data_IF_840099804153
#
_entry.id   IF_840099804153
#
_cell.length_a   1.000
_cell.length_b   1.000
_cell.length_c   1.000
_cell.angle_alpha   90.00
_cell.angle_beta   90.00
_cell.angle_gamma   90.00
#
_symmetry.space_group_name_H-M   'P 1'
#
loop_
_entity.id
_entity.type
_entity.pdbx_description
1 polymer ?
#
# COMPACT_ATOMS: atom_id res chain seq x y z
N UNK A 1 -4.47 -3.02 28.45
CA UNK A 1 -4.06 -3.99 27.33
C UNK A 1 -2.16 -2.93 27.45
N UNK A 2 -1.34 -3.90 27.75
CA UNK A 2 -0.03 -3.17 27.07
C UNK A 2 0.37 -3.26 25.89
N UNK A 3 0.92 -2.50 25.57
CA UNK A 3 1.83 -2.73 23.81
C UNK A 3 3.11 -2.84 24.11
N UNK A 4 3.72 -3.54 23.80
CA UNK A 4 5.46 -3.83 24.30
C UNK A 4 6.34 -3.66 22.43
N UNK A 5 5.19 -3.67 21.39
CA UNK A 5 6.44 -3.33 20.41
C UNK A 5 5.51 -2.84 19.21
N UNK A 6 5.88 -2.14 18.36
CA UNK A 6 5.71 -1.79 17.48
C UNK A 6 5.75 -2.61 15.77
N UNK A 7 4.70 -3.50 15.17
CA UNK A 7 4.85 -3.76 14.17
C UNK A 7 4.98 -2.84 12.99
N UNK A 8 6.31 -2.70 12.31
CA UNK A 8 5.56 -1.66 10.66
C UNK A 8 5.74 -3.22 9.76
N UNK A 9 4.38 -3.36 8.83
CA UNK A 9 4.12 -4.83 8.18
C UNK A 9 3.59 -4.14 6.85
N UNK A 10 4.64 -3.84 5.35
CA UNK A 10 3.89 -3.15 4.35
C UNK A 10 4.50 -3.68 3.06
N UNK A 11 3.92 -3.67 2.41
CA UNK A 11 4.19 -3.63 0.75
C UNK A 11 4.10 -2.27 0.08
N UNK A 12 5.58 -1.81 -0.54
CA UNK A 12 5.62 -0.28 -1.15
C UNK A 12 6.98 -0.15 -1.88
N UNK A 13 6.36 -0.70 -3.11
CA UNK A 13 7.04 -1.11 -4.34
C UNK A 13 7.78 0.48 -4.50
N UNK A 14 6.94 2.05 -4.56
CA UNK A 14 7.48 3.08 -4.90
C UNK A 14 8.06 3.98 -3.68
N UNK A 15 7.71 3.03 -2.31
CA UNK A 15 8.33 3.95 -1.25
C UNK A 15 7.25 4.29 -0.67
N UNK A 16 6.17 5.05 -0.81
CA UNK A 16 5.10 5.79 -0.61
C UNK A 16 4.22 5.46 0.93
N UNK A 17 3.46 3.92 0.73
CA UNK A 17 3.20 3.29 1.73
C UNK A 17 4.27 3.23 2.59
N UNK A 18 5.54 2.68 2.55
CA UNK A 18 6.19 3.12 3.51
C UNK A 18 6.75 3.88 4.18
N UNK A 19 6.69 5.20 3.77
CA UNK A 19 6.80 6.93 3.86
C UNK A 19 5.52 6.82 5.23
N UNK A 20 4.38 6.19 4.91
CA UNK A 20 3.30 7.11 6.02
C UNK A 20 3.15 5.89 6.62
N UNK A 21 3.59 4.43 6.99
CA UNK A 21 3.95 3.55 7.77
C UNK A 21 5.05 4.17 8.66
N UNK A 22 6.30 4.44 8.57
CA UNK A 22 7.48 4.88 8.69
C UNK A 22 6.55 6.45 10.29
N UNK A 23 6.14 7.16 9.26
CA UNK A 23 5.43 8.48 10.21
C UNK A 23 4.54 7.70 11.06
N UNK A 24 3.71 7.22 10.79
CA UNK A 24 2.68 6.88 12.15
C UNK A 24 3.30 6.32 13.02
N UNK A 25 4.36 5.09 12.54
CA UNK A 25 5.28 4.27 13.55
C UNK A 25 6.01 5.33 14.49
N UNK A 26 6.51 6.15 14.16
CA UNK A 26 7.49 7.14 14.88
C UNK A 26 6.69 7.63 15.92
N UNK A 27 5.85 8.87 15.84
CA UNK A 27 4.53 9.27 16.05
C UNK A 27 3.74 7.90 17.27
N UNK A 28 3.41 6.96 17.39
CA UNK A 28 3.04 6.14 17.77
C UNK A 28 4.68 5.30 19.11
N UNK A 29 5.49 5.33 18.57
CA UNK A 29 6.56 5.22 19.46
C UNK A 29 7.39 5.94 20.64
N UNK A 30 7.25 7.10 19.48
CA UNK A 30 7.14 7.74 21.22
C UNK A 30 6.12 8.08 21.69
N UNK A 31 4.86 8.52 21.63
CA UNK A 31 3.67 8.27 22.24
C UNK A 31 3.91 7.04 23.39
N UNK A 32 4.06 6.08 22.89
CA UNK A 32 4.12 4.80 23.98
C UNK A 32 5.43 4.19 24.72
N UNK A 33 6.55 5.20 24.39
CA UNK A 33 8.20 5.00 24.89
C UNK A 33 8.34 3.27 24.64
N UNK A 34 7.57 2.76 22.94
CA UNK A 34 8.06 1.34 22.59
C UNK A 34 9.00 1.42 21.15
N UNK A 35 9.42 0.55 21.45
CA UNK A 35 10.54 0.10 20.26
C UNK A 35 9.66 -0.10 18.80
N UNK A 36 10.21 0.01 17.68
CA UNK A 36 9.39 -0.52 16.15
C UNK A 36 10.32 -1.49 15.57
N UNK A 37 9.87 -2.26 14.82
CA UNK A 37 10.31 -3.15 14.35
C UNK A 37 9.82 -3.29 12.87
N UNK A 38 10.49 -3.31 12.02
CA UNK A 38 10.03 -3.55 10.29
C UNK A 38 9.98 -4.74 9.35
N UNK A 39 9.23 -4.95 9.29
CA UNK A 39 8.74 -6.06 7.89
C UNK A 39 8.22 -5.82 6.72
N UNK A 40 9.43 -4.94 5.87
CA UNK A 40 8.90 -5.22 4.34
C UNK A 40 8.92 -6.16 3.31
N UNK A 41 7.57 -6.53 3.03
CA UNK A 41 7.44 -7.81 1.96
C UNK A 41 7.39 -7.44 0.67
N UNK A 42 7.91 -6.26 0.39
CA UNK A 42 7.73 -5.71 -1.01
C UNK A 42 8.47 -6.55 -1.96
N UNK A 43 9.85 -7.13 -1.08
CA UNK A 43 10.45 -8.12 -2.20
C UNK A 43 10.01 -9.91 -2.49
N UNK A 44 9.92 -10.41 -3.27
CA UNK A 44 9.71 -11.36 -3.27
C UNK A 44 10.41 -12.82 -1.96
N UNK A 45 11.34 -12.44 -1.85
CA UNK A 45 12.49 -13.14 -0.55
C UNK A 45 11.79 -12.47 0.70
N UNK A 46 11.27 -11.97 1.12
CA UNK A 46 10.56 -11.38 1.74
C UNK A 46 9.29 -12.32 2.55
N UNK A 47 8.23 -12.40 1.10
CA UNK A 47 7.14 -13.62 1.49
C UNK A 47 7.23 -14.79 1.63
N UNK A 48 8.64 -15.52 2.40
CA UNK A 48 9.03 -16.46 2.72
C UNK A 48 8.48 -17.44 3.87
N UNK A 49 8.19 -16.25 4.36
CA UNK A 49 7.79 -16.79 5.89
C UNK A 49 6.92 -15.47 6.58
N UNK A 50 6.36 -15.16 7.71
CA UNK A 50 6.02 -14.04 8.31
C UNK A 50 6.31 -14.07 9.91
N UNK A 51 6.16 -12.43 9.89
CA UNK A 51 7.17 -12.62 11.19
C UNK A 51 5.96 -13.18 12.36
N UNK A 52 6.47 -13.74 13.43
CA UNK A 52 5.71 -14.43 14.56
C UNK A 52 5.85 -12.84 15.63
N UNK A 53 4.43 -13.07 15.70
CA UNK A 53 3.36 -11.79 16.49
C UNK A 53 2.75 -12.12 18.11
N UNK A 54 2.42 -11.47 18.38
CA UNK A 54 1.92 -11.70 19.99
C UNK A 54 0.72 -10.55 20.34
N UNK A 55 -0.22 -10.73 20.92
CA UNK A 55 -1.31 -10.18 22.04
C UNK A 55 -0.58 -8.57 22.05
N UNK A 56 0.42 -8.65 22.39
CA UNK A 56 0.60 -7.06 23.05
C UNK A 56 1.80 -6.22 22.20
N UNK A 57 1.64 -6.73 20.57
CA UNK A 57 2.29 -5.92 19.34
C UNK A 57 0.79 -5.29 19.04
N UNK A 58 1.51 -4.31 18.66
CA UNK A 58 0.90 -3.10 17.29
C UNK A 58 1.02 -3.25 16.22
N UNK A 59 0.28 -3.69 15.35
CA UNK A 59 0.75 -4.10 14.35
C UNK A 59 0.48 -2.52 13.19
N UNK A 60 1.33 -1.96 12.33
CA UNK A 60 0.45 -1.57 11.66
C UNK A 60 1.09 -1.74 9.64
N UNK A 61 -0.17 -2.20 9.00
CA UNK A 61 -0.29 -3.36 8.35
C UNK A 61 -0.39 -2.48 7.04
N UNK A 62 0.31 -2.01 6.35
CA UNK A 62 0.30 -0.99 4.81
C UNK A 62 0.32 -1.66 3.29
N UNK A 63 -0.76 -1.72 2.92
CA UNK A 63 -0.46 -1.69 1.55
C UNK A 63 -1.28 -0.79 0.15
N UNK A 64 -0.45 -0.65 -0.87
CA UNK A 64 -1.34 0.29 -1.99
C UNK A 64 -2.36 -0.36 -2.69
N UNK A 65 -3.69 0.69 -3.01
CA UNK A 65 -4.44 0.19 -3.90
C UNK A 65 -4.11 0.01 -5.19
N UNK A 66 -4.62 -0.72 -5.68
CA UNK A 66 -4.40 -1.19 -7.24
C UNK A 66 -5.41 -1.44 -7.48
N UNK A 67 -6.31 -0.65 -8.73
CA UNK A 67 -7.20 -1.12 -9.60
C UNK A 67 -8.50 -0.81 -8.35
N UNK A 68 -8.99 -0.43 -7.21
CA UNK A 68 -9.79 -0.27 -6.19
C UNK A 68 -9.47 -1.25 -5.03
N UNK A 69 -8.92 -2.58 -5.06
CA UNK A 69 -8.74 -3.10 -4.10
C UNK A 69 -6.98 -3.76 -3.82
N UNK A 70 -6.92 -4.24 -3.10
CA UNK A 70 -5.27 -4.94 -2.70
C UNK A 70 -4.68 -5.50 -4.02
N UNK A 71 -3.12 -5.27 -4.13
CA UNK A 71 -2.90 -6.13 -5.60
C UNK A 71 -3.26 -7.66 -5.30
N UNK A 72 -3.83 -7.96 -6.67
CA UNK A 72 -4.38 -9.74 -6.21
C UNK A 72 -3.56 -10.68 -6.08
N UNK A 73 -1.93 -10.19 -6.79
CA UNK A 73 -0.40 -10.96 -6.65
C UNK A 73 -0.50 -11.38 -5.44
N UNK A 74 -0.69 -10.70 -4.46
CA UNK A 74 -0.60 -10.60 -3.24
C UNK A 74 -1.32 -11.30 -2.25
N UNK A 75 -2.73 -11.73 -3.10
CA UNK A 75 -3.81 -12.06 -1.64
C UNK A 75 -3.11 -13.83 -1.37
N UNK A 76 -2.24 -14.25 -1.99
CA UNK A 76 -2.22 -15.64 -1.79
C UNK A 76 -1.15 -15.66 -0.82
N UNK A 77 -0.27 -15.06 -1.09
CA UNK A 77 0.81 -14.28 0.28
C UNK A 77 -0.15 -13.89 1.67
N UNK A 78 -0.60 -12.80 1.46
CA UNK A 78 -1.92 -12.36 2.53
C UNK A 78 -2.97 -13.56 3.42
N UNK A 79 -3.26 -14.75 2.25
CA UNK A 79 -3.58 -15.61 2.75
C UNK A 79 -2.64 -16.92 4.11
N UNK A 80 -1.77 -16.48 3.90
CA UNK A 80 -0.72 -17.30 4.84
C UNK A 80 0.35 -16.47 6.60
N UNK A 81 -0.53 -15.20 6.55
CA UNK A 81 -0.14 -14.46 7.82
C UNK A 81 -1.02 -15.01 8.74
N UNK A 82 -0.56 -14.29 10.50
CA UNK A 82 -0.74 -15.30 11.35
C UNK A 82 -0.86 -13.71 12.27
N UNK A 83 -1.94 -12.99 12.83
CA UNK A 83 -1.88 -12.33 13.67
C UNK A 83 -1.55 -12.56 15.01
N UNK A 84 -2.29 -13.81 15.29
CA UNK A 84 -1.70 -14.16 16.72
C UNK A 84 -2.38 -13.51 17.77
N UNK A 85 -3.69 -12.64 17.38
CA UNK A 85 -3.94 -11.94 18.65
C UNK A 85 -4.03 -10.59 18.68
N UNK A 86 -2.50 -9.74 17.80
CA UNK A 86 -2.12 -8.97 18.05
C UNK A 86 -3.04 -7.61 17.21
N UNK A 87 -3.26 -6.63 18.24
CA UNK A 87 -3.39 -5.19 17.49
C UNK A 87 -3.50 -5.00 16.24
N UNK A 88 -4.09 -4.42 15.71
CA UNK A 88 -3.91 -3.84 13.85
C UNK A 88 -4.38 -2.71 13.50
N UNK A 89 -4.05 -2.06 13.24
CA UNK A 89 -4.24 -0.52 12.22
C UNK A 89 -4.13 -1.08 10.63
N UNK A 90 -5.12 -1.50 9.97
CA UNK A 90 -4.75 -1.18 8.73
C UNK A 90 -4.61 0.38 7.70
N UNK A 91 -3.56 0.20 7.15
CA UNK A 91 -3.37 1.09 6.25
C UNK A 91 -3.40 1.04 4.74
N UNK A 92 -3.91 1.94 4.29
CA UNK A 92 -3.48 2.17 2.91
C UNK A 92 -3.65 3.09 1.89
N UNK A 93 -2.64 3.13 0.76
CA UNK A 93 -2.26 4.17 0.26
C UNK A 93 -3.27 4.00 -1.18
N UNK A 94 -3.41 5.10 -2.04
CA UNK A 94 -3.90 5.13 -3.45
C UNK A 94 -3.73 6.58 -4.32
N UNK A 95 -3.51 6.51 -5.41
CA UNK A 95 -3.17 7.59 -6.36
C UNK A 95 -3.83 8.48 -6.88
N UNK A 96 -4.53 9.03 -5.83
CA UNK A 96 -5.15 10.51 -5.80
C UNK A 96 -6.30 10.29 -5.99
N UNK A 97 -6.50 9.46 -6.76
CA UNK A 97 -8.03 8.94 -7.54
C UNK A 97 -9.29 8.45 -6.35
N UNK A 98 -9.18 7.52 -6.10
CA UNK A 98 -9.76 6.55 -4.33
C UNK A 98 -9.26 5.62 -4.16
N UNK A 99 -9.61 5.02 -3.11
CA UNK A 99 -9.11 3.83 -2.32
C UNK A 99 -10.41 2.59 -2.70
N UNK A 100 -11.39 3.06 -3.32
CA UNK A 100 -12.67 2.14 -3.03
C UNK A 100 -12.26 1.49 -1.93
N UNK A 101 -12.67 -0.14 -2.71
CA UNK A 101 -13.00 -0.94 -1.52
C UNK A 101 -11.71 -1.90 -1.04
N UNK A 102 -10.11 -1.23 -0.75
CA UNK A 102 -8.92 -1.91 -0.72
C UNK A 102 -8.94 -1.46 0.94
N UNK A 103 -9.17 -0.57 1.55
CA UNK A 103 -9.32 -0.71 2.48
C UNK A 103 -10.11 -1.72 3.78
N UNK A 104 -11.58 -1.95 2.78
CA UNK A 104 -12.69 -2.82 3.74
C UNK A 104 -11.54 -4.37 3.61
N UNK A 105 -11.16 -4.37 2.47
CA UNK A 105 -10.28 -6.07 2.30
C UNK A 105 -9.26 -6.19 2.74
N UNK A 106 -8.35 -5.39 3.04
CA UNK A 106 -7.69 -5.43 3.64
C UNK A 106 -7.82 -5.98 5.68
N UNK A 107 -8.40 -4.75 5.85
CA UNK A 107 -9.16 -5.11 7.34
C UNK A 107 -9.62 -6.02 7.23
N UNK A 108 -10.40 -7.08 6.71
CA UNK A 108 -11.16 -8.03 6.18
C UNK A 108 -10.45 -9.43 6.37
N UNK A 109 -9.29 -9.17 5.67
CA UNK A 109 -8.19 -10.06 5.64
C UNK A 109 -6.94 -9.85 7.20
N UNK A 110 -7.24 -9.46 7.42
CA UNK A 110 -6.45 -8.95 8.88
C UNK A 110 -7.38 -9.65 9.77
N UNK A 111 -8.54 -9.13 9.98
CA UNK A 111 -9.69 -9.99 10.81
C UNK A 111 -9.73 -11.43 10.97
N UNK A 112 -9.86 -12.00 9.54
CA UNK A 112 -10.02 -13.25 9.56
C UNK A 112 -8.29 -14.68 9.68
N UNK A 113 -7.24 -13.46 9.78
CA UNK A 113 -6.17 -13.92 9.96
C UNK A 113 -5.74 -13.57 11.37
N UNK A 114 -6.92 -13.55 12.75
CA UNK A 114 -6.15 -13.53 13.51
C UNK A 114 -6.08 -12.27 14.73
N UNK A 115 -5.65 -11.22 13.68
CA UNK A 115 -5.62 -9.62 13.95
C UNK A 115 -7.25 -8.69 14.91
N UNK A 116 -6.63 -8.08 15.57
CA UNK A 116 -7.75 -7.06 15.77
C UNK A 116 -7.70 -5.59 15.68
N UNK A 117 -8.50 -5.63 14.48
CA UNK A 117 -8.37 -3.69 13.74
C UNK A 117 -9.09 -2.96 14.99
N UNK A 118 -8.81 -1.73 15.29
CA UNK A 118 -9.02 -1.11 16.22
C UNK A 118 -9.12 0.27 15.61
N UNK A 119 -8.47 0.79 14.51
CA UNK A 119 -8.49 1.66 13.60
C UNK A 119 -7.99 1.78 12.19
N UNK A 120 -8.52 2.31 11.47
CA UNK A 120 -7.86 2.53 10.05
C UNK A 120 -7.75 3.76 9.20
N UNK A 121 -7.10 3.92 8.41
CA UNK A 121 -6.50 4.89 7.19
C UNK A 121 -6.62 4.74 5.68
N UNK A 122 -7.08 5.56 5.09
CA UNK A 122 -6.53 5.49 3.49
C UNK A 122 -5.50 7.23 3.27
N UNK A 123 -4.61 6.88 2.66
CA UNK A 123 -3.37 8.41 2.21
C UNK A 123 -3.65 7.98 1.05
N UNK A 124 -4.01 9.19 0.32
CA UNK A 124 -3.76 10.15 -1.07
C UNK A 124 -2.27 9.85 -1.33
N UNK A 125 -1.65 9.49 -2.37
CA UNK A 125 -0.27 9.79 -2.69
C UNK A 125 -0.02 9.61 -4.42
N UNK A 126 1.44 9.77 -4.58
CA UNK A 126 1.51 10.06 -6.24
C UNK A 126 1.02 8.54 -6.40
N UNK A 127 0.08 8.77 -7.76
CA UNK A 127 0.20 7.52 -8.19
C UNK A 127 1.45 6.36 -9.25
N UNK A 128 0.90 5.76 -9.16
CA UNK A 128 1.52 4.57 -9.53
C UNK A 128 2.24 4.54 -11.29
N UNK A 129 1.15 4.90 -11.47
CA UNK A 129 1.45 5.44 -13.28
C UNK A 129 1.45 6.83 -14.12
N UNK A 130 1.68 7.37 -12.69
CA UNK A 130 2.04 8.94 -13.22
C UNK A 130 2.79 9.14 -12.52
N UNK A 131 3.85 10.61 -13.17
CA UNK A 131 4.77 11.49 -12.42
C UNK A 131 4.03 12.64 -12.04
N UNK A 132 2.65 12.90 -12.83
CA UNK A 132 2.21 14.36 -12.28
C UNK A 132 0.40 14.20 -11.35
N UNK A 133 -0.01 13.06 -11.33
CA UNK A 133 -1.20 12.80 -10.48
C UNK A 133 -0.58 12.31 -8.88
N UNK A 134 -0.94 13.42 -7.82
CA UNK A 134 -0.68 13.36 -6.73
C UNK A 134 1.00 13.36 -6.80
N UNK A 135 1.38 14.12 -7.53
CA UNK A 135 2.90 14.41 -7.65
C UNK A 135 3.69 14.66 -6.49
N UNK A 136 4.43 14.15 -5.70
CA UNK A 136 5.33 14.77 -4.14
C UNK A 136 4.67 14.27 -2.94
N UNK A 137 3.36 13.40 -3.36
CA UNK A 137 2.44 12.70 -2.27
C UNK A 137 3.00 11.72 -1.57
N UNK A 138 3.01 11.10 -0.32
CA UNK A 138 2.57 12.00 0.59
C UNK A 138 3.96 12.91 0.87
N UNK A 139 2.97 14.56 0.91
CA UNK A 139 4.12 15.79 1.74
C UNK A 139 3.71 15.87 2.91
N UNK A 140 4.48 17.58 3.29
CA UNK A 140 4.23 17.62 4.56
C UNK A 140 3.05 17.42 5.54
N UNK A 141 2.32 18.08 4.60
CA UNK A 141 0.48 17.85 4.98
C UNK A 141 0.45 16.85 5.15
N UNK A 142 -0.02 15.85 4.51
CA UNK A 142 0.14 14.22 4.35
C UNK A 142 0.69 13.82 5.86
N UNK A 143 2.09 14.10 6.38
CA UNK A 143 2.63 13.37 7.19
C UNK A 143 2.13 14.35 8.46
N UNK A 144 2.17 15.20 8.70
CA UNK A 144 1.36 16.28 9.42
C UNK A 144 0.11 14.97 10.09
N UNK A 145 -0.73 14.94 8.91
CA UNK A 145 -1.46 14.25 9.32
C UNK A 145 -1.55 13.10 9.72
N UNK A 146 -0.82 12.23 8.95
CA UNK A 146 -0.50 10.86 9.43
C UNK A 146 -0.05 10.60 10.81
N UNK A 147 0.55 11.58 11.38
CA UNK A 147 1.25 11.87 12.91
C UNK A 147 -0.02 12.36 14.17
N UNK A 148 -1.10 13.18 13.18
CA UNK A 148 -2.11 13.44 13.86
C UNK A 148 -2.46 11.84 14.52
N UNK A 149 -3.14 11.42 13.11
CA UNK A 149 -3.52 9.89 13.47
C UNK A 149 -3.69 9.02 14.20
N UNK A 150 -1.72 9.24 14.58
CA UNK A 150 -0.99 8.22 15.78
C UNK A 150 -1.47 8.56 16.53
N UNK A 151 -1.66 9.86 17.17
CA UNK A 151 -1.42 10.30 18.36
C UNK A 151 -3.28 9.56 18.83
N UNK A 152 -4.11 9.79 17.85
CA UNK A 152 -5.83 9.76 17.85
C UNK A 152 -5.68 7.68 18.13
N UNK A 153 -4.92 7.11 17.65
CA UNK A 153 -4.70 5.64 18.20
C UNK A 153 -4.13 5.51 19.46
N UNK A 154 -3.16 6.60 19.74
CA UNK A 154 -2.74 6.27 21.08
C UNK A 154 -4.03 6.63 22.18
N UNK A 155 -4.83 7.51 21.73
CA UNK A 155 -5.63 7.87 22.71
C UNK A 155 -6.87 6.20 22.72
N UNK A 156 -6.98 5.88 21.59
CA UNK A 156 -7.81 5.31 21.36
C UNK A 156 -7.27 4.25 22.52
N UNK A 157 -6.00 3.45 22.24
CA UNK A 157 -5.29 2.51 23.18
C UNK A 157 -5.52 2.46 24.28
N UNK A 158 -5.55 3.72 24.99
CA UNK A 158 -5.91 4.29 26.32
C UNK A 158 -7.26 3.90 26.46
N UNK A 159 -8.33 4.13 25.86
CA UNK A 159 -9.53 3.53 26.09
C UNK A 159 -9.83 2.86 26.00
N UNK A 160 -9.17 1.70 24.90
CA UNK A 160 -9.11 0.23 24.79
C UNK A 160 -8.70 -0.78 26.59
N UNK A 161 -7.68 -0.03 27.20
CA UNK A 161 -6.82 -0.52 27.91
C UNK A 161 -8.34 -0.32 29.28
N UNK A 162 -9.02 0.22 29.31
CA UNK A 162 -9.81 -0.15 30.36
C UNK A 162 -11.38 -0.51 29.86
N UNK A 163 -11.39 -1.45 28.86
CA UNK A 163 -12.35 -2.13 28.71
C UNK A 163 -11.94 -3.65 29.03
N UNK A 164 -13.42 -4.37 29.70
CA UNK A 164 -12.82 -5.90 30.21
C UNK A 164 -12.98 -6.73 28.71
N UNK A 165 -13.10 -6.17 27.63
CA UNK A 165 -13.60 -7.27 26.52
C UNK A 165 -13.30 -6.08 25.19
N UNK A 166 -12.45 -6.70 23.55
CA UNK A 166 -12.15 -5.94 23.13
C UNK A 166 -13.42 -5.62 22.03
N UNK A 167 -13.63 -4.46 21.74
CA UNK A 167 -14.81 -4.18 20.77
C UNK A 167 -14.97 -4.65 19.41
N UNK A 168 -15.73 -4.84 18.74
CA UNK A 168 -16.04 -5.12 17.41
C UNK A 168 -14.62 -4.41 16.76
N UNK A 169 -14.27 -5.47 15.29
CA UNK A 169 -13.57 -4.37 14.56
C UNK A 169 -13.92 -3.22 14.15
N UNK A 170 -12.95 -2.62 13.77
CA UNK A 170 -12.94 -0.91 13.36
C UNK A 170 -13.96 -0.86 11.84
N UNK A 171 -14.90 -0.37 11.78
CA UNK A 171 -15.91 -0.03 10.95
C UNK A 171 -15.33 0.70 9.71
N UNK A 172 -15.36 0.55 8.34
CA UNK A 172 -14.32 1.45 7.41
C UNK A 172 -15.25 1.42 6.62
N UNK A 173 -15.35 2.45 5.56
CA UNK A 173 -16.02 2.56 4.20
C UNK A 173 -16.15 1.11 2.72
N UNK A 174 -16.83 0.85 2.12
CA UNK A 174 -16.37 0.09 0.99
C UNK A 174 -17.44 -1.03 0.75
N UNK A 175 -17.31 -2.18 -0.10
CA UNK A 175 -17.88 -3.14 -0.46
C UNK A 175 -17.11 -4.28 -0.59
N UNK A 176 -16.88 -5.06 0.29
CA UNK A 176 -16.19 -6.13 0.10
C UNK A 176 -16.49 -7.36 -0.93
N UNK A 177 -17.14 -7.56 -1.59
CA UNK A 177 -17.77 -8.47 -2.25
C UNK A 177 -17.27 -7.47 -4.14
N UNK A 178 -17.38 -5.71 -4.24
CA UNK A 178 -16.87 -5.66 -5.00
C UNK A 178 -15.75 -6.38 -5.63
N UNK A 179 -15.25 -6.51 -7.32
CA UNK A 179 -14.65 -6.62 -8.12
C UNK A 179 -13.62 -5.46 -8.02
N UNK A 180 -12.80 -6.03 -8.74
CA UNK A 180 -11.75 -4.87 -9.81
C UNK A 180 -11.74 -3.79 -10.25
N UNK A 181 -11.56 -3.12 -9.77
CA UNK A 181 -11.73 -1.62 -10.79
C UNK A 181 -11.14 -2.21 -12.52
N UNK A 182 -12.35 -1.64 -13.75
CA UNK A 182 -11.99 -2.26 -14.67
C UNK A 182 -11.71 -0.38 -15.75
N UNK A 183 -10.53 -0.10 -16.48
CA UNK A 183 -10.64 0.91 -16.75
C UNK A 183 -11.10 0.87 -18.11
N UNK A 184 -11.98 1.97 -19.01
CA UNK A 184 -12.55 2.10 -19.87
C UNK A 184 -12.36 3.33 -20.62
N UNK A 185 -12.50 3.09 -21.50
CA UNK A 185 -12.81 4.36 -22.58
C UNK A 185 -14.10 5.37 -22.65
N UNK A 186 -13.60 6.75 -23.07
CA UNK A 186 -15.13 7.78 -23.14
C UNK A 186 -16.25 6.76 -23.72
N UNK A 187 -15.65 5.86 -24.63
CA UNK A 187 -17.16 4.86 -25.02
C UNK A 187 -17.73 3.84 -24.61
N UNK A 188 -17.16 3.46 -23.11
CA UNK A 188 -17.60 2.59 -22.48
C UNK A 188 -16.78 1.09 -22.50
N UNK A 189 -15.87 1.13 -23.43
CA UNK A 189 -15.10 0.08 -23.80
C UNK A 189 -14.14 -0.38 -23.27
N UNK A 190 -13.85 -1.56 -22.39
CA UNK A 190 -13.13 -2.15 -21.66
C UNK A 190 -11.47 -2.25 -22.22
N UNK A 191 -11.03 -1.48 -21.75
CA UNK A 191 -9.21 -1.29 -21.82
C UNK A 191 -8.47 -2.67 -20.81
N UNK A 192 -7.82 -3.66 -21.86
CA UNK A 192 -7.09 -4.45 -20.96
C UNK A 192 -5.33 -4.35 -20.83
N UNK A 193 -5.37 -3.59 -19.81
CA UNK A 193 -4.00 -3.46 -19.88
C UNK A 193 -3.38 -4.77 -18.72
N UNK A 194 -3.93 -5.82 -18.71
CA UNK A 194 -3.66 -7.11 -17.33
C UNK A 194 -1.82 -7.11 -17.91
N UNK A 195 -1.75 -7.57 -19.24
CA UNK A 195 -0.75 -7.78 -20.46
C UNK A 195 0.87 -7.35 -20.32
N UNK A 196 0.23 -6.22 -19.99
CA UNK A 196 1.09 -4.28 -20.61
C UNK A 196 2.37 -5.37 -19.76
N UNK A 197 3.67 -5.21 -20.04
CA UNK A 197 4.77 -5.03 -19.32
C UNK A 197 5.61 -4.01 -20.02
N UNK A 198 6.56 -3.17 -18.65
CA UNK A 198 7.48 -2.33 -19.32
C UNK A 198 8.90 -2.65 -20.46
N UNK A 199 9.22 -1.56 -21.10
CA UNK A 199 9.66 -1.73 -22.31
C UNK A 199 11.13 -0.94 -21.58
N UNK A 200 12.20 -0.92 -22.17
CA UNK A 200 13.52 -0.60 -21.86
C UNK A 200 14.12 0.66 -23.19
N UNK A 201 14.68 1.46 -23.12
CA UNK A 201 15.13 2.37 -24.45
C UNK A 201 16.93 2.13 -24.24
N UNK A 202 17.54 2.63 -25.21
CA UNK A 202 19.11 2.91 -25.75
C UNK A 202 19.58 3.68 -24.64
N UNK A 203 18.67 4.35 -23.55
CA UNK A 203 19.10 4.92 -22.48
C UNK A 203 19.99 3.98 -21.23
N UNK A 204 19.03 2.64 -21.13
CA UNK A 204 19.88 1.58 -20.29
C UNK A 204 21.18 1.69 -20.02
N UNK A 205 21.91 1.73 -18.98
CA UNK A 205 23.33 1.76 -18.77
C UNK A 205 23.14 0.36 -17.78
N UNK A 206 22.44 -0.67 -18.20
CA UNK A 206 21.77 -2.15 -17.50
C UNK A 206 22.53 -2.01 -16.31
N UNK A 207 22.43 -1.09 -15.09
CA UNK A 207 22.67 -1.45 -13.44
C UNK A 207 21.83 -2.53 -13.06
N UNK A 208 20.66 -2.90 -13.19
CA UNK A 208 19.89 -3.48 -12.73
C UNK A 208 19.11 -3.65 -11.64
N UNK A 209 19.28 -2.10 -11.41
CA UNK A 209 18.19 -1.35 -10.26
C UNK A 209 16.67 -2.05 -10.16
N UNK A 210 16.37 -2.16 -12.08
CA UNK A 210 14.68 -2.19 -12.05
C UNK A 210 14.60 -3.79 -11.82
N UNK A 211 15.18 -4.88 -12.20
CA UNK A 211 14.75 -6.13 -11.48
C UNK A 211 15.38 -6.37 -10.14
N UNK A 212 16.29 -5.81 -9.18
CA UNK A 212 16.44 -5.37 -8.23
C UNK A 212 15.26 -4.96 -7.17
N UNK A 213 14.40 -3.86 -7.77
CA UNK A 213 13.41 -3.39 -6.98
C UNK A 213 12.27 -4.03 -7.43
N UNK A 214 12.43 -4.65 -8.36
CA UNK A 214 10.94 -5.67 -8.70
C UNK A 214 10.31 -6.19 -7.57
N UNK A 215 9.00 -5.85 -7.22
CA UNK A 215 7.85 -7.08 -6.16
C UNK A 215 7.71 -7.75 -6.55
N UNK A 216 7.32 -8.43 -8.08
CA UNK A 216 7.05 -9.45 -8.49
C UNK A 216 8.70 -10.58 -9.53
N UNK A 217 9.61 -10.15 -8.93
CA UNK A 217 10.83 -10.52 -9.65
C UNK A 217 10.36 -11.13 -11.22
N UNK A 218 9.78 -9.94 -11.41
CA UNK A 218 9.22 -10.11 -13.05
C UNK A 218 10.57 -9.78 -14.24
N UNK A 219 11.34 -8.99 -14.08
CA UNK A 219 12.41 -8.93 -15.14
C UNK A 219 13.27 -9.67 -14.43
N UNK A 220 14.40 -9.81 -15.85
CA UNK A 220 15.29 -10.52 -15.70
C UNK A 220 16.53 -10.25 -15.16
N UNK A 221 17.15 -10.69 -14.05
CA UNK A 221 18.69 -10.09 -13.86
C UNK A 221 19.47 -9.86 -14.25
N UNK A 222 19.80 -11.29 -15.42
CA UNK A 222 21.15 -11.56 -16.19
C UNK A 222 20.51 -10.33 -17.89
N UNK A 223 19.84 -10.25 -17.91
CA UNK A 223 19.01 -9.33 -18.94
C UNK A 223 17.55 -8.43 -18.41
N UNK A 224 17.91 -7.06 -18.39
CA UNK A 224 17.18 -6.51 -17.62
C UNK A 224 15.89 -5.50 -19.06
N UNK A 225 16.46 -6.11 -19.92
CA UNK A 225 15.44 -5.73 -21.02
C UNK A 225 14.73 -6.41 -21.47
N UNK A 226 14.53 -7.91 -20.45
CA UNK A 226 13.14 -8.74 -20.85
C UNK A 226 12.91 -8.86 -19.47
N UNK A 227 11.41 -8.96 -19.81
CA UNK A 227 10.56 -8.93 -18.84
C UNK A 227 9.90 -10.16 -18.61
N UNK A 228 10.43 -11.50 -18.38
CA UNK A 228 9.27 -12.84 -18.57
C UNK A 228 8.37 -12.97 -17.96
N UNK A 229 8.66 -12.60 -16.41
CA UNK A 229 7.28 -12.40 -15.56
C UNK A 229 6.65 -11.83 -15.22
N UNK A 230 5.25 -11.93 -14.37
CA UNK A 230 3.95 -11.08 -14.30
C UNK A 230 4.38 -9.55 -13.70
N UNK A 231 3.52 -8.88 -14.66
CA UNK A 231 4.03 -7.57 -13.87
C UNK A 231 2.47 -7.07 -13.13
N UNK A 232 2.86 -6.19 -12.36
CA UNK A 232 1.45 -6.03 -11.60
C UNK A 232 1.60 -4.67 -11.48
N UNK A 233 2.42 -3.11 -12.54
CA UNK A 233 2.61 -2.60 -12.88
C UNK A 233 2.39 -1.49 -11.68
N UNK A 234 3.24 -1.54 -10.91
CA UNK A 234 3.76 -1.00 -9.81
C UNK A 234 4.13 0.41 -10.18
N UNK A 235 4.97 0.48 -11.21
CA UNK A 235 5.58 1.67 -11.78
C UNK A 235 7.39 1.60 -10.95
N UNK A 236 7.66 0.86 -9.92
CA UNK A 236 8.51 0.44 -9.31
C UNK A 236 10.35 0.75 -9.92
N UNK A 237 10.57 0.00 -11.21
CA UNK A 237 11.39 0.23 -12.07
C UNK A 237 11.47 1.68 -12.80
N UNK A 238 10.18 2.44 -12.88
CA UNK A 238 10.01 3.51 -13.86
C UNK A 238 10.51 4.48 -12.83
N UNK A 239 10.07 4.65 -12.13
CA UNK A 239 9.88 5.36 -10.87
C UNK A 239 11.31 5.55 -10.20
N UNK A 240 12.16 4.36 -9.96
CA UNK A 240 13.50 4.25 -9.40
C UNK A 240 14.96 3.84 -10.79
N UNK A 241 14.59 4.25 -11.99
CA UNK A 241 15.26 4.17 -12.77
C UNK A 241 16.21 5.53 -12.81
N UNK A 242 17.51 5.42 -12.63
CA UNK A 242 18.52 6.70 -12.32
C UNK A 242 18.13 7.12 -14.27
N UNK A 243 18.55 5.95 -15.08
CA UNK A 243 18.35 7.42 -16.62
C UNK A 243 16.84 7.26 -16.90
N UNK A 244 16.00 6.90 -16.26
CA UNK A 244 14.71 6.83 -17.05
C UNK A 244 14.54 6.37 -18.25
N UNK A 245 14.63 4.85 -18.22
CA UNK A 245 15.02 4.01 -19.38
C UNK A 245 13.63 2.83 -19.62
N UNK A 246 13.02 3.07 -18.09
CA UNK A 246 12.10 2.33 -18.41
C UNK A 246 10.95 3.07 -18.72
N UNK A 247 9.76 2.60 -19.14
CA UNK A 247 8.53 3.31 -20.11
C UNK A 247 7.53 1.71 -20.38
N UNK A 248 6.40 2.86 -20.29
CA UNK A 248 5.23 1.74 -21.27
C UNK A 248 4.88 2.67 -22.88
N UNK A 249 4.66 1.82 -23.66
CA UNK A 249 4.16 2.36 -24.83
C UNK A 249 2.72 1.77 -25.13
N UNK A 250 2.15 0.96 -24.22
CA UNK A 250 0.72 0.34 -24.80
C UNK A 250 -0.26 1.60 -25.12
N UNK A 251 -1.02 1.43 -25.94
CA UNK A 251 -1.99 2.48 -26.16
C UNK A 251 -3.03 2.89 -25.31
N UNK A 252 -3.81 1.56 -24.60
CA UNK A 252 -4.75 1.38 -23.67
C UNK A 252 -4.21 1.80 -22.25
N UNK A 253 -2.97 1.49 -21.98
CA UNK A 253 -1.94 1.76 -20.84
C UNK A 253 -1.81 3.25 -20.73
N UNK A 254 -0.97 3.99 -21.88
CA UNK A 254 -1.16 5.33 -21.97
C UNK A 254 -2.35 6.10 -21.91
N UNK A 255 -3.31 6.21 -22.79
CA UNK A 255 -4.87 6.56 -22.61
C UNK A 255 -5.24 6.47 -21.08
N UNK A 256 -4.90 4.80 -20.25
CA UNK A 256 -5.88 5.16 -19.29
C UNK A 256 -4.94 6.24 -18.34
N UNK A 257 -3.75 6.12 -18.40
CA UNK A 257 -3.08 7.05 -17.51
C UNK A 257 -3.57 8.58 -17.83
N UNK A 258 -3.48 9.40 -19.21
CA UNK A 258 -4.15 10.24 -19.56
C UNK A 258 -5.52 10.44 -18.84
N UNK A 259 -6.22 9.71 -19.34
CA UNK A 259 -7.62 10.04 -18.53
C UNK A 259 -7.88 10.31 -16.83
N UNK A 260 -7.38 9.02 -16.31
CA UNK A 260 -6.97 9.66 -14.60
C UNK A 260 -5.95 11.16 -14.53
N UNK A 261 -4.79 11.34 -15.37
CA UNK A 261 -4.42 12.45 -15.07
C UNK A 261 -5.38 14.15 -15.51
N UNK A 262 -6.26 13.51 -16.79
CA UNK A 262 -6.75 14.67 -16.68
C UNK A 262 -8.40 14.73 -15.95
N UNK A 263 -9.06 13.41 -15.28
CA UNK A 263 -9.82 13.78 -14.32
C UNK A 263 -9.46 14.04 -12.59
N UNK A 264 -8.47 13.98 -12.55
CA UNK A 264 -8.14 13.70 -11.00
C UNK A 264 -6.91 14.75 -10.52
N UNK A 265 -5.99 15.41 -11.44
CA UNK A 265 -4.89 15.66 -11.46
C UNK A 265 -5.08 17.06 -10.58
N UNK A 266 -6.20 17.75 -11.58
CA UNK A 266 -6.20 19.36 -10.67
C UNK A 266 -6.88 19.24 -9.65
N UNK A 267 -7.25 18.14 -8.98
CA UNK A 267 -7.57 17.86 -7.22
C UNK A 267 -6.73 17.56 -6.14
N UNK A 268 -6.55 17.68 -4.77
CA UNK A 268 -6.24 17.04 -4.02
C UNK A 268 -7.03 16.45 -3.36
N UNK A 269 -7.14 14.96 -3.43
CA UNK A 269 -7.48 13.99 -2.44
C UNK A 269 -7.59 14.15 -1.18
N UNK A 270 -8.92 14.04 -0.26
CA UNK A 270 -8.39 14.10 1.11
C UNK A 270 -7.79 12.73 1.55
N UNK A 271 -6.92 12.45 2.38
CA UNK A 271 -6.81 11.20 3.29
C UNK A 271 -8.15 10.70 4.09
N UNK A 272 -8.49 9.77 4.54
CA UNK A 272 -9.24 9.08 5.24
C UNK A 272 -9.06 8.35 6.69
N UNK A 273 -9.80 8.67 7.58
CA UNK A 273 -9.79 8.28 9.40
C UNK A 273 -10.57 7.48 9.69
N UNK A 274 -10.67 6.57 10.40
CA UNK A 274 -11.30 5.63 11.00
C UNK A 274 -11.21 5.09 12.36
N UNK A 275 -12.03 5.94 13.27
CA UNK A 275 -11.18 6.12 14.84
C UNK A 275 -12.54 5.26 15.78
N UNK A 276 -13.94 5.72 14.92
CA UNK A 276 -14.80 5.17 16.00
C UNK A 276 -14.94 3.94 16.26
N UNK A 277 -15.66 3.62 17.47
CA UNK A 277 -15.72 2.24 17.93
C UNK A 277 -17.65 2.06 17.50
#
# INVERSE_FOLDING_TARGET
>A
MEIKRICQIYFSPTGTTEKIIQTVAEALADDLDVKSFIYDFTLPQARTSFPQLAPTDLVLFGCPTYAGRLPNLLLKYLDTIDGSGAIAVPIVTFGNRAFDNSLIELRNILEAHGFHTIAAAAFACEHSFSTTLGAGRPDADDLAEAATFAHAVTGKLAALAALDTLPAPIAVDGDAEAGYYQPRDRHGVFIDIRKVKPLTSDACDQCGLCAAVCPMGAIDPSDVMKVPGICIKCGACIKKCPQSAKYYDDTGYLYHKEELEAMYGVRRAANSFYLSF
#
